data_IF_302784486209
#
_entry.id   IF_302784486209
#
_cell.length_a   1.000
_cell.length_b   1.000
_cell.length_c   1.000
_cell.angle_alpha   90.00
_cell.angle_beta   90.00
_cell.angle_gamma   90.00
#
_symmetry.space_group_name_H-M   'P 1'
#
loop_
_entity.id
_entity.type
_entity.pdbx_description
1 polymer ?
#
# COMPACT_ATOMS: atom_id res chain seq x y z
N UNK A 1 -13.30 3.13 -2.33
CA UNK A 1 -13.16 1.93 -2.77
C UNK A 1 -13.94 1.25 -3.95
N UNK A 2 -15.07 1.18 -4.43
CA UNK A 2 -15.67 0.71 -5.37
C UNK A 2 -15.55 1.21 -6.51
N UNK A 3 -15.89 2.67 -6.47
CA UNK A 3 -15.71 2.87 -7.81
C UNK A 3 -14.22 2.86 -8.42
N UNK A 4 -13.32 2.64 -8.13
CA UNK A 4 -11.93 2.88 -8.57
C UNK A 4 -10.94 1.75 -8.56
N UNK A 5 -11.73 0.68 -7.71
CA UNK A 5 -10.78 -0.49 -7.48
C UNK A 5 -11.51 -1.55 -7.41
N UNK A 6 -12.63 -1.71 -6.90
CA UNK A 6 -14.20 -2.37 -7.20
C UNK A 6 -13.93 -3.66 -5.76
N UNK A 7 -13.42 -2.78 -5.11
CA UNK A 7 -13.75 -3.51 -3.53
C UNK A 7 -14.94 -2.94 -3.01
N UNK A 8 -15.20 -3.93 -1.90
CA UNK A 8 -16.31 -3.61 -0.84
C UNK A 8 -15.68 -3.74 -0.08
N UNK A 9 -15.72 -2.72 0.84
CA UNK A 9 -15.34 -2.23 2.04
C UNK A 9 -16.39 -1.64 2.76
N UNK A 10 -16.67 -1.83 4.65
CA UNK A 10 -17.38 -1.05 5.38
C UNK A 10 -16.71 0.74 5.57
N UNK A 11 -17.52 1.42 5.55
CA UNK A 11 -17.31 2.44 6.00
C UNK A 11 -16.25 3.06 7.45
N UNK A 12 -16.53 1.89 8.30
CA UNK A 12 -15.88 1.72 9.23
C UNK A 12 -14.54 1.44 9.67
N UNK A 13 -14.04 0.63 8.24
CA UNK A 13 -13.11 -0.07 7.77
C UNK A 13 -11.89 0.91 7.31
N UNK A 14 -12.43 2.27 6.71
CA UNK A 14 -11.89 2.97 6.02
C UNK A 14 -11.96 4.50 6.98
N UNK A 15 -10.48 3.99 7.41
CA UNK A 15 -9.95 4.86 8.78
C UNK A 15 -9.05 6.40 8.37
N UNK A 16 -9.63 7.61 8.47
CA UNK A 16 -8.77 8.40 8.19
C UNK A 16 -7.15 8.56 8.95
N UNK A 17 -5.92 8.81 8.11
CA UNK A 17 -4.85 8.89 8.88
C UNK A 17 -3.99 10.40 8.40
N UNK A 18 -3.24 10.70 9.34
CA UNK A 18 -2.48 11.92 8.93
C UNK A 18 -1.06 11.62 7.91
N UNK A 19 -1.91 11.00 6.79
CA UNK A 19 -0.84 11.03 5.88
C UNK A 19 -0.66 9.38 5.64
N UNK A 20 -0.18 8.46 4.62
CA UNK A 20 -0.03 7.20 4.39
C UNK A 20 1.43 6.91 5.45
N UNK A 21 2.33 7.56 5.96
CA UNK A 21 3.03 7.57 6.60
C UNK A 21 2.82 7.13 8.17
N UNK A 22 1.68 8.31 8.48
CA UNK A 22 0.98 7.61 9.84
C UNK A 22 0.31 6.40 9.90
N UNK A 23 -0.23 6.19 9.03
CA UNK A 23 -0.81 4.63 8.42
C UNK A 23 0.13 3.66 8.39
N UNK A 24 1.12 3.50 7.65
CA UNK A 24 2.48 2.54 7.78
C UNK A 24 2.73 2.67 9.12
N UNK A 25 3.42 3.48 9.80
CA UNK A 25 4.02 3.85 11.19
C UNK A 25 2.69 3.02 12.24
N UNK A 26 1.46 2.91 12.52
CA UNK A 26 0.50 2.21 12.97
C UNK A 26 0.13 1.03 12.54
N UNK A 27 0.31 1.04 11.48
CA UNK A 27 0.27 -0.61 10.64
C UNK A 27 1.24 -1.62 11.36
N UNK A 28 2.94 -1.06 11.38
CA UNK A 28 3.63 -1.70 11.93
C UNK A 28 3.35 -1.90 13.55
N UNK A 29 3.29 -0.87 14.22
CA UNK A 29 3.24 -1.06 15.34
C UNK A 29 1.94 -2.50 16.12
N UNK A 30 1.02 -2.27 15.18
CA UNK A 30 0.12 -3.20 15.24
C UNK A 30 0.14 -4.61 15.04
N UNK A 31 0.61 -4.53 14.02
CA UNK A 31 0.84 -5.73 12.65
C UNK A 31 1.86 -6.70 13.51
N UNK A 32 2.84 -6.28 14.20
CA UNK A 32 3.85 -6.82 14.73
C UNK A 32 4.07 -7.13 16.32
N UNK A 33 2.76 -7.20 16.74
CA UNK A 33 2.04 -7.17 18.09
C UNK A 33 0.45 -8.39 18.06
N UNK A 34 -0.03 -8.63 17.12
CA UNK A 34 -0.93 -9.47 17.07
C UNK A 34 -0.79 -10.64 17.00
N UNK A 35 0.58 -11.65 17.14
CA UNK A 35 0.16 -13.16 17.38
C UNK A 35 2.47 -12.66 18.33
N UNK A 36 2.00 -13.52 19.10
CA UNK A 36 3.49 -13.88 19.83
C UNK A 36 4.46 -14.67 18.56
N UNK A 37 5.54 -13.99 18.72
CA UNK A 37 6.64 -14.89 18.03
C UNK A 37 6.58 -14.51 16.25
N UNK A 38 5.46 -13.48 15.88
CA UNK A 38 5.05 -13.06 14.32
C UNK A 38 5.67 -11.44 14.81
N UNK A 39 7.24 -11.29 15.17
CA UNK A 39 7.22 -9.64 15.16
C UNK A 39 8.23 -9.17 13.98
N UNK A 40 8.72 -9.44 12.90
CA UNK A 40 9.46 -9.50 11.56
C UNK A 40 8.51 -8.81 10.66
N UNK A 41 8.99 -7.76 10.33
CA UNK A 41 8.06 -7.01 8.47
C UNK A 41 8.98 -7.84 7.76
N UNK A 42 8.00 -8.22 6.28
CA UNK A 42 8.72 -8.52 4.72
C UNK A 42 8.86 -7.83 3.88
N UNK A 43 9.92 -6.88 3.34
CA UNK A 43 9.63 -6.12 2.93
C UNK A 43 9.96 -7.03 0.89
N UNK A 44 8.75 -6.37 0.08
CA UNK A 44 9.56 -6.81 -1.03
C UNK A 44 9.83 -5.06 -1.66
N UNK A 45 11.14 -5.25 -1.76
CA UNK A 45 12.28 -3.83 -1.82
C UNK A 45 11.83 -4.02 -4.00
N UNK A 46 12.56 -2.79 -4.32
CA UNK A 46 12.68 -1.36 -3.83
C UNK A 46 11.72 -0.78 -2.83
N UNK A 47 12.14 -0.06 -2.15
CA UNK A 47 10.45 -0.01 -0.72
C UNK A 47 10.81 1.46 -0.67
N UNK A 48 9.78 2.14 0.26
CA UNK A 48 10.06 3.67 0.65
C UNK A 48 10.72 3.40 1.95
N UNK A 49 12.01 4.14 1.96
CA UNK A 49 13.20 3.90 2.99
C UNK A 49 12.55 4.37 3.98
N UNK A 50 11.49 4.99 4.72
CA UNK A 50 10.83 5.49 5.77
C UNK A 50 10.34 4.80 6.59
N UNK A 51 9.99 3.42 5.81
CA UNK A 51 9.06 2.57 6.07
C UNK A 51 10.01 2.23 7.49
N UNK A 52 11.27 1.28 6.51
CA UNK A 52 12.04 0.62 7.50
C UNK A 52 13.23 1.72 8.97
N UNK A 53 13.04 2.77 8.97
CA UNK A 53 13.16 3.64 9.73
C UNK A 53 11.78 4.24 10.55
N UNK A 54 11.10 3.85 10.53
CA UNK A 54 9.65 3.79 11.41
C UNK A 54 10.08 2.28 11.97
N UNK A 55 10.35 1.25 11.84
CA UNK A 55 10.54 -0.02 12.15
C UNK A 55 11.98 0.23 13.21
N UNK A 56 12.99 0.91 12.69
CA UNK A 56 14.12 1.15 13.83
C UNK A 56 13.47 2.31 15.14
N UNK A 57 12.68 2.69 15.23
CA UNK A 57 11.89 3.77 16.11
C UNK A 57 10.95 2.65 17.06
N UNK A 58 10.66 1.84 16.40
CA UNK A 58 9.71 0.85 17.17
C UNK A 58 10.61 -0.59 18.02
N UNK A 59 11.70 -0.63 17.36
CA UNK A 59 12.61 -1.49 17.66
C UNK A 59 12.66 -3.01 16.85
N UNK A 60 11.28 -3.10 15.86
CA UNK A 60 11.14 -4.01 14.47
C UNK A 60 12.43 -4.65 14.05
N UNK A 61 11.98 -5.74 13.63
CA UNK A 61 13.23 -6.13 12.93
C UNK A 61 12.26 -6.23 11.22
N UNK A 62 13.16 -6.94 10.40
CA UNK A 62 12.70 -6.29 8.86
C UNK A 62 13.57 -7.71 8.43
N UNK A 63 12.72 -8.29 7.18
CA UNK A 63 13.42 -9.20 6.43
C UNK A 63 13.17 -8.05 5.07
N UNK A 64 14.20 -8.74 3.77
CA UNK A 64 13.79 -7.81 2.55
C UNK A 64 13.99 -9.06 1.37
N UNK A 65 13.43 -8.58 0.29
CA UNK A 65 14.40 -9.20 -1.03
C UNK A 65 13.95 -8.16 -2.44
N UNK A 66 14.79 -8.04 -3.08
CA UNK A 66 14.63 -7.72 -4.46
C UNK A 66 13.54 -7.85 -5.19
N UNK A 67 12.21 -7.35 -5.51
CA UNK A 67 11.44 -7.75 -6.67
C UNK A 67 11.48 -8.34 -7.67
N UNK A 68 12.57 -7.45 -8.36
CA UNK A 68 12.79 -7.76 -10.08
C UNK A 68 14.18 -8.98 -10.08
N UNK A 69 13.96 -9.62 -9.72
CA UNK A 69 14.67 -10.68 -9.75
C UNK A 69 13.57 -12.18 -9.31
N UNK A 70 12.64 -11.50 -8.88
CA UNK A 70 11.90 -12.57 -8.28
C UNK A 70 10.29 -12.52 -9.17
N UNK A 71 9.91 -12.18 -10.20
CA UNK A 71 9.20 -12.12 -10.95
C UNK A 71 7.76 -12.77 -11.11
N UNK A 72 6.46 -13.25 -11.43
CA UNK A 72 5.30 -14.14 -11.87
C UNK A 72 5.84 -15.26 -11.12
N UNK A 73 5.77 -16.09 -11.30
CA UNK A 73 5.96 -17.68 -9.95
C UNK A 73 7.37 -17.60 -9.43
N UNK A 74 8.02 -16.97 -9.98
CA UNK A 74 9.19 -16.54 -9.07
C UNK A 74 8.90 -16.20 -7.24
N UNK A 75 7.90 -15.21 -7.34
CA UNK A 75 7.69 -14.86 -6.19
C UNK A 75 7.06 -15.44 -5.34
N UNK A 76 6.52 -16.77 -5.84
CA UNK A 76 5.88 -17.80 -4.95
C UNK A 76 7.07 -18.51 -4.20
N UNK A 77 8.13 -18.99 -4.51
CA UNK A 77 9.19 -19.93 -3.71
C UNK A 77 9.49 -18.47 -3.30
N UNK A 78 10.02 -17.35 -3.07
CA UNK A 78 10.90 -16.45 -2.76
C UNK A 78 10.32 -16.20 -1.50
N UNK A 79 8.82 -15.87 -1.37
CA UNK A 79 8.09 -15.28 -0.71
C UNK A 79 8.03 -16.25 0.16
N UNK A 80 7.74 -18.06 0.34
CA UNK A 80 7.34 -19.10 0.87
C UNK A 80 8.66 -18.98 1.79
N UNK A 81 9.89 -19.20 1.14
CA UNK A 81 11.42 -19.05 1.90
C UNK A 81 11.51 -18.37 3.06
N UNK A 82 10.90 -17.06 3.47
CA UNK A 82 10.37 -16.24 4.45
C UNK A 82 9.45 -16.86 5.44
N UNK A 83 8.16 -17.23 4.75
CA UNK A 83 6.66 -17.45 5.66
C UNK A 83 7.17 -18.47 6.16
N UNK A 84 7.76 -19.87 5.49
CA UNK A 84 7.81 -20.80 6.31
C UNK A 84 8.27 -20.82 7.60
N UNK A 85 9.35 -19.58 7.68
CA UNK A 85 9.74 -19.58 9.46
C UNK A 85 8.68 -19.27 10.42
N UNK A 86 7.54 -18.62 9.76
CA UNK A 86 6.61 -18.36 10.78
C UNK A 86 6.88 -16.88 11.64
N UNK A 87 8.20 -16.90 11.51
CA UNK A 87 8.05 -14.91 12.58
C UNK A 87 7.77 -13.71 11.80
N UNK A 88 7.47 -14.34 10.21
CA UNK A 88 6.99 -13.00 9.45
C UNK A 88 5.10 -12.33 10.14
N UNK A 89 5.13 -10.91 10.84
CA UNK A 89 3.80 -10.51 10.97
C UNK A 89 2.92 -9.89 9.55
N UNK A 90 3.91 -8.51 8.90
CA UNK A 90 3.01 -8.44 7.42
C UNK A 90 4.92 -8.62 6.49
N UNK A 91 3.49 -8.31 5.05
CA UNK A 91 4.41 -8.24 3.97
C UNK A 91 4.03 -6.76 3.64
N UNK A 92 5.31 -5.75 3.36
CA UNK A 92 5.04 -4.28 2.74
C UNK A 92 5.50 -3.96 1.07
N UNK A 93 4.76 -3.81 0.87
CA UNK A 93 5.22 -3.37 -1.01
C UNK A 93 4.33 -1.88 -1.10
N UNK A 94 4.95 -1.39 -2.66
CA UNK A 94 4.33 0.06 -2.84
C UNK A 94 3.39 -0.54 -4.45
N UNK A 95 2.70 -0.21 -4.98
CA UNK A 95 2.18 -0.31 -6.00
C UNK A 95 1.03 0.34 -6.81
N UNK A 96 1.58 1.17 -7.78
CA UNK A 96 2.75 1.56 -8.32
C UNK A 96 4.03 1.55 -7.29
N UNK A 97 5.42 1.20 -7.53
CA UNK A 97 6.52 1.21 -6.83
C UNK A 97 7.07 2.33 -6.71
N UNK A 98 7.44 2.50 -5.03
CA UNK A 98 8.76 3.77 -5.13
C UNK A 98 10.17 3.14 -4.73
N UNK A 99 10.72 3.35 -5.74
CA UNK A 99 11.22 4.17 -6.46
C UNK A 99 11.34 3.66 -7.79
N UNK A 100 10.84 2.44 -7.86
CA UNK A 100 11.75 1.77 -9.21
C UNK A 100 10.17 1.57 -10.42
N UNK A 101 9.15 2.36 -10.23
CA UNK A 101 7.53 2.20 -10.75
C UNK A 101 7.15 0.65 -11.48
N UNK A 102 8.21 -0.26 -10.58
CA UNK A 102 7.28 -1.64 -11.00
C UNK A 102 5.98 -1.45 -10.36
N UNK A 103 4.79 -2.05 -11.27
CA UNK A 103 3.54 -2.58 -11.15
C UNK A 103 3.70 -4.32 -11.04
N UNK A 104 3.36 -4.46 -9.63
CA UNK A 104 2.59 -5.80 -9.58
C UNK A 104 1.60 -6.01 -10.68
N UNK A 105 1.65 -7.31 -11.23
CA UNK A 105 0.86 -8.07 -11.73
C UNK A 105 -0.38 -8.65 -11.11
N UNK A 106 -1.78 -8.90 -11.38
CA UNK A 106 -2.30 -9.48 -10.94
C UNK A 106 -2.57 -10.74 -10.84
N UNK A 107 -1.53 -11.28 -11.51
CA UNK A 107 -1.14 -12.75 -11.01
C UNK A 107 0.13 -12.89 -9.84
N UNK A 108 0.81 -12.05 -9.60
CA UNK A 108 1.65 -11.81 -8.49
C UNK A 108 1.01 -11.41 -7.20
N UNK A 109 -0.01 -10.52 -7.79
CA UNK A 109 -0.69 -10.33 -6.20
C UNK A 109 -1.94 -11.10 -5.49
N UNK A 110 -2.10 -12.55 -6.76
CA UNK A 110 -2.80 -13.80 -6.08
C UNK A 110 -1.43 -14.56 -5.78
N UNK A 111 -0.39 -14.42 -6.05
CA UNK A 111 0.43 -15.32 -4.92
C UNK A 111 0.75 -14.67 -3.70
N UNK A 112 1.13 -13.34 -3.60
CA UNK A 112 0.67 -12.89 -1.87
C UNK A 112 -0.23 -12.90 -1.18
N UNK A 113 -1.25 -13.21 -2.18
CA UNK A 113 -2.51 -12.85 -1.12
C UNK A 113 -3.25 -14.58 -1.23
N UNK A 114 -2.59 -15.91 -1.80
CA UNK A 114 -2.85 -16.87 -1.22
C UNK A 114 -1.90 -17.60 0.14
N UNK A 115 -0.61 -16.72 -0.14
CA UNK A 115 0.39 -17.03 0.79
C UNK A 115 0.21 -16.18 2.16
N UNK A 116 -0.37 -15.35 1.73
CA UNK A 116 -0.71 -14.23 3.53
C UNK A 116 -1.85 -14.69 4.30
N UNK A 117 -2.99 -15.50 3.45
CA UNK A 117 -3.94 -16.19 4.00
C UNK A 117 -3.23 -17.09 4.85
N UNK A 118 -2.40 -18.08 3.99
CA UNK A 118 -2.03 -20.05 3.68
C UNK A 118 -1.14 -19.11 5.58
N UNK A 119 -0.34 -18.71 5.52
CA UNK A 119 0.88 -18.15 6.71
C UNK A 119 -0.07 -17.57 7.49
N UNK A 120 -1.14 -16.52 7.62
CA UNK A 120 -1.72 -15.86 8.68
C UNK A 120 -1.17 -14.88 8.80
N UNK A 121 -0.20 -14.07 7.25
CA UNK A 121 0.48 -12.96 7.42
C UNK A 121 -0.29 -11.65 7.18
N UNK A 122 -0.44 -10.57 7.67
CA UNK A 122 -1.17 -9.42 7.33
C UNK A 122 -0.39 -8.79 6.02
N UNK A 123 -1.25 -8.11 4.99
CA UNK A 123 -0.30 -7.32 3.41
C UNK A 123 -0.58 -5.97 4.00
N UNK A 124 0.22 -5.18 3.53
CA UNK A 124 0.33 -3.25 4.07
C UNK A 124 0.86 -3.23 2.67
N UNK A 125 -0.12 -2.65 1.52
CA UNK A 125 0.06 -2.07 0.55
C UNK A 125 -0.24 -0.53 0.55
N UNK A 126 0.68 -0.23 0.27
CA UNK A 126 1.18 1.36 0.02
C UNK A 126 0.60 1.57 -1.30
N UNK A 127 -0.44 2.21 -1.50
CA UNK A 127 -1.25 3.06 -2.46
C UNK A 127 -0.75 4.22 -3.09
N UNK A 128 -0.01 5.00 -2.52
CA UNK A 128 0.36 6.28 -2.64
C UNK A 128 0.67 6.45 -3.90
N UNK A 129 0.78 5.69 -4.80
CA UNK A 129 0.85 6.11 -6.55
C UNK A 129 -0.36 5.41 -7.32
N UNK A 130 -1.29 5.77 -6.47
CA UNK A 130 -2.80 5.15 -6.83
C UNK A 130 -3.25 5.85 -8.19
N UNK A 131 -3.62 4.46 -9.12
CA UNK A 131 -4.06 4.95 -10.54
C UNK A 131 -3.11 5.73 -11.26
N UNK A 132 -1.72 5.60 -11.09
CA UNK A 132 -0.62 5.72 -11.94
C UNK A 132 0.39 5.04 -12.63
N UNK A 133 -0.45 3.87 -12.91
CA UNK A 133 0.24 2.88 -14.07
C UNK A 133 -0.20 3.53 -15.06
N UNK A 134 0.77 4.73 -15.84
CA UNK A 134 0.16 5.08 -16.99
C UNK A 134 0.13 4.57 -18.50
N UNK A 135 0.49 3.35 -18.01
CA UNK A 135 0.27 2.00 -19.41
C UNK A 135 -1.47 1.77 -19.51
N UNK A 136 -1.93 2.48 -18.78
CA UNK A 136 -3.01 2.02 -18.65
C UNK A 136 -4.07 3.08 -18.32
N UNK A 137 -5.53 3.23 -18.81
CA UNK A 137 -6.48 3.74 -18.18
C UNK A 137 -7.23 3.75 -16.66
N UNK A 138 -6.48 3.61 -16.27
CA UNK A 138 -7.16 3.67 -14.64
C UNK A 138 -7.31 5.20 -14.77
N UNK A 139 -8.35 5.33 -13.12
CA UNK A 139 -9.36 6.39 -12.65
C UNK A 139 -10.70 6.39 -13.29
N UNK A 140 -10.83 6.00 -14.26
CA UNK A 140 -12.54 6.24 -14.73
C UNK A 140 -13.09 5.56 -13.34
N UNK A 141 -14.13 6.30 -12.89
CA UNK A 141 -15.13 5.87 -11.95
C UNK A 141 -16.45 4.65 -12.51
N UNK A 142 -16.39 3.62 -12.06
CA UNK A 142 -17.01 2.62 -12.25
C UNK A 142 -16.74 1.72 -13.27
N UNK A 143 -16.01 2.04 -13.80
CA UNK A 143 -15.20 1.52 -14.94
C UNK A 143 -13.95 0.64 -14.95
N UNK A 144 -13.77 -0.56 -15.69
CA UNK A 144 -12.71 -1.36 -16.09
C UNK A 144 -11.92 -0.73 -17.06
N UNK A 145 -10.46 -0.41 -17.03
CA UNK A 145 -9.85 -1.59 -15.75
C UNK A 145 -9.57 -0.81 -14.66
N UNK A 146 -9.62 -1.38 -13.91
CA UNK A 146 -9.56 -1.23 -12.20
C UNK A 146 -7.70 -1.45 -11.92
N UNK A 147 -6.97 -0.54 -10.85
CA UNK A 147 -5.93 -0.95 -11.20
C UNK A 147 -6.09 -2.44 -9.59
N UNK A 148 -4.72 -3.22 -9.71
CA UNK A 148 -4.17 -4.06 -9.32
C UNK A 148 -4.34 -4.52 -7.87
N UNK A 149 -4.83 -4.76 -7.43
CA UNK A 149 -4.63 -4.78 -5.10
C UNK A 149 -5.04 -6.40 -5.02
N UNK A 150 -3.98 -6.02 -3.85
CA UNK A 150 -3.76 -8.07 -3.40
C UNK A 150 -5.63 -8.40 -2.53
N UNK A 151 -5.95 -6.89 -2.02
CA UNK A 151 -7.88 -6.46 -1.85
C UNK A 151 -8.65 -7.79 -2.35
N UNK A 152 -8.08 -8.33 -3.61
CA UNK A 152 -8.99 -9.60 -4.83
C UNK A 152 -8.36 -10.60 -4.10
N UNK A 153 -7.52 -10.79 -3.17
CA UNK A 153 -7.46 -12.66 -3.21
C UNK A 153 -6.76 -12.47 -1.75
N UNK A 154 -7.00 -11.67 -0.70
CA UNK A 154 -7.22 -12.23 0.43
C UNK A 154 -7.72 -11.12 1.71
N UNK A 155 -8.42 -11.66 2.98
CA UNK A 155 -8.79 -10.62 3.96
C UNK A 155 -7.68 -9.58 4.98
N UNK A 156 -6.86 -10.53 4.76
CA UNK A 156 -5.42 -10.29 5.57
C UNK A 156 -4.87 -9.19 4.88
N UNK A 157 -5.41 -7.54 4.60
CA UNK A 157 -4.71 -6.84 4.00
C UNK A 157 -4.93 -5.25 4.82
N UNK A 158 -4.23 -4.24 4.92
CA UNK A 158 -4.52 -3.04 4.89
C UNK A 158 -3.88 -1.88 4.02
N UNK A 159 -4.91 -1.28 2.76
CA UNK A 159 -3.99 -0.42 1.89
C UNK A 159 -4.28 0.94 2.31
N UNK A 160 -3.27 1.38 2.14
CA UNK A 160 -2.78 2.87 2.27
C UNK A 160 -2.92 3.51 1.59
N UNK A 161 -4.18 4.07 0.73
CA UNK A 161 -4.40 5.06 -0.16
C UNK A 161 -4.16 6.71 0.50
N UNK A 162 -3.17 7.17 -0.34
CA UNK A 162 -2.64 8.14 -0.12
C UNK A 162 -3.21 9.50 -1.13
N UNK A 163 -3.75 10.54 -0.45
CA UNK A 163 -3.95 11.97 -1.35
C UNK A 163 -2.64 12.43 -1.89
N UNK A 164 -1.31 11.82 -1.41
CA UNK A 164 -0.76 12.95 -1.41
C UNK A 164 0.38 13.33 -2.85
N UNK A 165 -0.48 12.18 -3.95
CA UNK A 165 0.34 12.27 -5.22
C UNK A 165 -0.60 12.43 -6.47
N UNK A 166 -1.76 11.36 -6.35
CA UNK A 166 -2.62 11.37 -7.68
C UNK A 166 -3.61 12.63 -7.19
N UNK A 167 -3.86 13.39 -5.85
CA UNK A 167 -4.66 14.30 -5.79
C UNK A 167 -3.90 15.43 -5.64
N UNK A 168 -2.38 15.53 -5.31
CA UNK A 168 -1.50 16.80 -5.31
C UNK A 168 -2.06 17.03 -3.92
N UNK A 169 -2.08 16.61 -3.07
CA UNK A 169 -3.02 16.96 -1.17
C UNK A 169 -1.50 16.69 -0.51
N UNK A 170 -0.91 16.62 -0.72
CA UNK A 170 0.47 15.88 -0.04
C UNK A 170 0.75 16.71 1.10
N UNK A 171 0.41 18.49 1.38
CA UNK A 171 1.04 19.25 2.05
C UNK A 171 -0.21 19.02 3.35
N UNK A 172 -1.78 18.54 2.88
CA UNK A 172 -2.71 18.51 3.64
C UNK A 172 -2.57 17.33 4.69
N UNK A 173 -1.11 16.17 4.44
CA UNK A 173 -1.24 15.15 5.21
C UNK A 173 -2.27 14.53 5.65
N UNK A 174 -3.10 14.15 4.08
CA UNK A 174 -4.15 13.16 4.26
C UNK A 174 -4.03 12.07 3.62
N UNK A 175 -4.62 10.95 4.19
CA UNK A 175 -4.74 9.53 4.20
C UNK A 175 -5.55 8.94 4.22
N UNK A 176 -5.87 7.30 3.83
CA UNK A 176 -6.98 6.69 4.61
C UNK A 176 -5.98 5.28 4.51
N UNK A 177 -6.56 4.38 5.48
CA UNK A 177 -6.14 3.24 5.92
C UNK A 177 -7.36 2.26 5.36
N UNK A 178 -7.14 1.57 4.40
CA UNK A 178 -8.28 0.71 4.23
C UNK A 178 -8.55 -1.05 4.85
N UNK A 179 -8.82 -1.28 5.96
CA UNK A 179 -8.42 -2.71 6.54
C UNK A 179 -9.60 -3.59 6.28
N UNK A 180 -8.78 -4.61 5.54
CA UNK A 180 -10.66 -5.21 5.20
C UNK A 180 -11.78 -5.55 6.64
N UNK A 181 -13.04 -5.88 6.20
CA UNK A 181 -13.80 -6.13 7.15
C UNK A 181 -13.78 -7.44 8.17
N UNK A 182 -12.93 -8.34 7.36
CA UNK A 182 -12.80 -9.55 8.39
C UNK A 182 -11.70 -9.48 9.94
N UNK A 183 -10.56 -8.67 8.76
CA UNK A 183 -9.90 -8.43 9.66
C UNK A 183 -9.79 -7.38 10.71
N UNK A 184 -10.25 -6.22 10.52
CA UNK A 184 -10.92 -5.64 10.76
C UNK A 184 -11.82 -6.15 12.52
N UNK A 185 -12.67 -6.79 12.18
CA UNK A 185 -13.19 -7.72 13.26
C UNK A 185 -12.46 -8.74 14.24
N UNK A 186 -11.48 -8.86 13.55
CA UNK A 186 -10.32 -10.65 13.97
C UNK A 186 -10.29 -9.62 15.67
N UNK A 187 -10.48 -10.76 15.90
CA UNK A 187 -10.00 -10.46 17.63
C UNK A 187 -8.35 -11.25 17.86
N UNK A 188 -7.43 -10.64 18.31
CA UNK A 188 -6.23 -11.02 18.73
C UNK A 188 -5.85 -10.54 20.19
N UNK A 189 -5.84 -12.19 21.26
CA UNK A 189 -5.47 -11.73 22.24
C UNK A 189 -4.35 -10.94 23.19
N UNK A 190 -3.35 -11.14 22.32
CA UNK A 190 -1.86 -10.22 22.29
C UNK A 190 -2.51 -9.01 22.47
N UNK A 191 -3.17 -8.34 22.04
CA UNK A 191 -3.29 -6.77 21.59
C UNK A 191 -4.29 -6.39 22.76
N UNK A 192 -5.47 -7.64 23.42
CA UNK A 192 -5.81 -7.13 24.28
C UNK A 192 -5.42 -7.36 25.66
N UNK A 193 -3.96 -8.07 25.90
CA UNK A 193 -3.28 -8.07 26.84
C UNK A 193 -2.27 -6.50 27.12
N UNK A 194 -1.72 -6.50 25.36
CA UNK A 194 -0.85 -5.21 25.78
C UNK A 194 -1.28 -4.13 26.07
N UNK A 195 -2.97 -3.85 25.29
CA UNK A 195 -3.51 -2.62 25.19
C UNK A 195 -4.37 -2.23 26.24
N UNK A 196 -4.94 -3.58 26.94
CA UNK A 196 -6.10 -3.44 28.06
C UNK A 196 -7.38 -2.69 27.26
N UNK A 197 -7.39 -3.00 26.36
CA UNK A 197 -8.94 -3.09 25.68
C UNK A 197 -9.44 -4.68 25.10
N UNK A 198 -10.37 -4.19 23.81
CA UNK A 198 -11.15 -5.36 23.53
C UNK A 198 -9.86 -6.38 22.40
N UNK A 199 -8.82 -6.23 22.35
CA UNK A 199 -8.43 -7.04 21.56
C UNK A 199 -8.64 -6.92 19.87
N UNK A 200 -9.66 -6.26 19.38
CA UNK A 200 -10.53 -6.70 18.05
C UNK A 200 -9.89 -5.15 17.35
N UNK A 201 -9.18 -6.05 16.51
CA UNK A 201 -8.09 -5.08 15.43
C UNK A 201 -8.18 -4.03 15.38
N UNK A 202 -9.34 -3.59 14.56
CA UNK A 202 -10.03 -2.11 13.97
C UNK A 202 -10.53 -1.51 15.02
N UNK A 203 -10.81 -1.65 16.47
CA UNK A 203 -10.77 -1.37 17.32
C UNK A 203 -9.44 -0.63 18.32
N UNK A 204 -8.36 -1.52 18.29
CA UNK A 204 -7.16 -1.17 18.64
C UNK A 204 -6.57 -0.72 18.00
N UNK A 205 -6.58 -0.95 16.94
CA UNK A 205 -5.70 -0.13 15.58
C UNK A 205 -6.15 1.93 15.25
N UNK A 206 -7.69 1.50 15.36
CA UNK A 206 -8.12 3.35 15.83
C UNK A 206 -7.78 3.57 17.07
N UNK A 207 -8.29 3.42 17.99
CA UNK A 207 -8.15 3.89 19.47
C UNK A 207 -7.09 3.81 20.46
N UNK A 208 -5.86 2.56 20.00
CA UNK A 208 -4.82 2.76 20.92
C UNK A 208 -3.80 2.78 19.96
N UNK A 209 -3.99 2.69 18.88
CA UNK A 209 -2.62 2.91 17.87
C UNK A 209 -2.34 4.30 17.37
N UNK A 210 -3.43 4.21 16.39
CA UNK A 210 -3.29 5.84 15.74
C UNK A 210 -3.95 6.72 16.37
N UNK A 211 -4.79 6.61 17.09
CA UNK A 211 -4.98 7.61 18.31
C UNK A 211 -3.67 8.66 18.92
N UNK A 212 -3.19 7.57 19.88
CA UNK A 212 -1.89 7.67 20.36
C UNK A 212 -0.56 8.19 19.42
N UNK A 213 -0.65 8.04 18.67
CA UNK A 213 0.52 8.66 17.48
C UNK A 213 -0.41 10.06 16.42
N UNK A 214 -1.45 10.36 16.74
CA UNK A 214 -1.86 12.32 16.16
C UNK A 214 -3.27 12.36 16.77
N UNK A 215 -3.55 12.03 17.95
CA UNK A 215 -4.89 12.11 18.25
C UNK A 215 -5.99 12.23 17.14
N UNK A 216 -5.81 11.91 16.09
CA UNK A 216 -7.02 12.14 14.78
C UNK A 216 -6.46 12.79 13.45
N UNK A 217 -7.33 12.95 12.51
CA UNK A 217 -6.61 14.28 11.73
C UNK A 217 -7.26 15.17 11.37
N UNK A 218 -7.17 16.56 11.14
CA UNK A 218 -7.56 17.39 10.75
C UNK A 218 -8.90 17.59 10.11
N UNK A 219 -10.28 18.08 10.83
CA UNK A 219 -11.45 17.88 9.99
C UNK A 219 -11.76 18.82 8.90
N UNK A 220 -11.01 19.61 8.82
CA UNK A 220 -10.87 20.26 7.43
C UNK A 220 -10.17 19.86 6.12
N UNK A 221 -9.01 18.98 6.60
CA UNK A 221 -8.77 18.14 5.47
C UNK A 221 -9.18 16.72 5.08
N UNK A 222 -10.43 16.71 6.05
CA UNK A 222 -11.15 15.35 5.81
C UNK A 222 -12.24 15.48 5.06
N UNK A 223 -12.87 16.62 4.97
CA UNK A 223 -13.86 17.00 4.33
C UNK A 223 -13.54 17.67 2.99
N UNK A 224 -11.96 18.09 3.01
CA UNK A 224 -11.72 18.21 1.43
C UNK A 224 -11.51 17.39 0.62
N UNK A 225 -10.66 16.62 1.65
CA UNK A 225 -10.40 14.90 0.67
C UNK A 225 -11.56 14.07 0.20
N UNK A 226 -12.91 14.02 1.45
CA UNK A 226 -14.45 13.60 0.80
C UNK A 226 -14.70 14.14 -0.60
N UNK A 227 -14.75 15.43 -0.59
CA UNK A 227 -15.51 16.05 -1.37
C UNK A 227 -14.66 15.65 -2.78
N UNK A 228 -13.38 15.59 -2.55
CA UNK A 228 -12.73 15.57 -4.13
C UNK A 228 -12.86 13.85 -4.47
N UNK A 229 -12.69 13.16 -3.60
CA UNK A 229 -13.52 11.74 -3.62
C UNK A 229 -14.90 11.61 -4.37
N UNK A 230 -15.42 12.67 -3.99
CA UNK A 230 -16.89 12.81 -4.03
C UNK A 230 -17.08 12.82 -5.55
N UNK A 231 -16.71 14.26 -6.09
CA UNK A 231 -16.85 14.55 -7.30
C UNK A 231 -15.47 14.09 -8.21
N UNK A 232 -15.02 13.18 -7.78
CA UNK A 232 -13.82 12.14 -8.57
C UNK A 232 -15.33 11.22 -8.71
N UNK A 233 -15.61 10.47 -8.02
CA UNK A 233 -16.67 9.75 -8.29
C UNK A 233 -18.06 9.46 -9.06
N UNK A 234 -18.04 10.73 -8.85
CA UNK A 234 -19.56 11.21 -9.39
C UNK A 234 -18.97 11.87 -11.14
N UNK A 235 -17.52 11.26 -11.45
CA UNK A 235 -16.89 12.18 -12.89
C UNK A 235 -16.56 13.70 -13.16
N UNK A 236 -16.89 14.52 -11.82
CA UNK A 236 -17.01 15.60 -12.32
C UNK A 236 -15.33 16.30 -12.00
N UNK A 237 -14.23 15.31 -11.84
CA UNK A 237 -12.83 15.38 -11.43
C UNK A 237 -12.02 14.14 -11.88
N UNK A 238 -11.56 14.31 -12.81
CA UNK A 238 -10.36 13.42 -13.75
C UNK A 238 -9.32 14.00 -12.95
N UNK A 239 -9.03 13.31 -11.36
CA UNK A 239 -7.23 13.27 -10.86
C UNK A 239 -6.45 12.64 -12.13
N UNK A 240 -6.60 11.28 -12.71
CA UNK A 240 -5.78 10.89 -13.12
C UNK A 240 -5.50 11.42 -14.70
N UNK A 241 -6.56 12.45 -15.00
CA UNK A 241 -5.58 13.43 -16.72
C UNK A 241 -4.97 14.44 -15.98
N UNK A 242 -4.76 14.71 -14.29
CA UNK A 242 -4.11 15.92 -14.29
C UNK A 242 -2.76 15.67 -13.94
N UNK A 243 -2.25 14.04 -13.56
CA UNK A 243 -1.03 13.37 -13.35
C UNK A 243 -0.51 12.89 -14.50
N UNK A 244 -1.19 12.73 -15.74
CA UNK A 244 -0.97 12.25 -16.67
C UNK A 244 0.33 12.65 -17.42
N UNK A 245 0.95 14.28 -17.28
CA UNK A 245 1.82 14.98 -17.50
C UNK A 245 3.49 14.60 -17.31
N UNK A 246 3.04 13.74 -16.07
CA UNK A 246 4.36 13.14 -15.32
C UNK A 246 4.90 12.31 -16.38
N UNK A 247 3.75 11.14 -17.00
CA UNK A 247 4.56 10.52 -17.77
C UNK A 247 4.74 10.92 -18.81
N UNK A 248 5.05 11.64 -19.74
CA UNK A 248 5.03 12.63 -20.94
C UNK A 248 6.82 12.94 -20.22
N UNK A 249 6.47 13.85 -19.33
CA UNK A 249 7.97 14.15 -18.54
C UNK A 249 8.98 12.79 -18.80
N UNK A 250 8.60 12.19 -17.65
CA UNK A 250 9.59 10.97 -17.37
C UNK A 250 9.77 10.08 -19.00
N UNK A 251 9.24 10.17 -19.66
CA UNK A 251 9.27 9.57 -21.16
C UNK A 251 10.37 10.66 -22.21
N UNK A 252 10.76 11.57 -21.84
CA UNK A 252 11.19 12.38 -22.31
C UNK A 252 12.68 12.83 -21.76
N UNK A 253 12.64 12.76 -20.09
CA UNK A 253 13.72 12.48 -19.14
C UNK A 253 14.07 10.97 -19.50
N UNK A 254 14.08 10.56 -19.45
CA UNK A 254 14.34 8.64 -19.90
C UNK A 254 15.33 8.57 -20.71
N UNK A 255 14.41 9.44 -22.12
CA UNK A 255 15.29 9.36 -23.57
C UNK A 255 16.57 10.04 -23.60
N UNK A 256 16.42 11.09 -22.87
CA UNK A 256 17.88 11.92 -22.27
C UNK A 256 19.07 11.83 -21.85
N UNK A 257 18.20 11.02 -20.82
CA UNK A 257 19.29 10.19 -20.16
C UNK A 257 20.17 8.81 -20.61
N UNK A 258 19.48 7.85 -21.24
CA UNK A 258 19.86 6.95 -21.90
C UNK A 258 20.59 7.56 -23.33
N UNK A 259 20.22 8.54 -23.75
CA UNK A 259 21.16 9.07 -25.25
C UNK A 259 22.36 9.92 -24.56
N UNK A 260 22.37 9.56 -23.47
CA UNK A 260 23.77 10.05 -23.06
C UNK A 260 24.74 9.44 -21.94
N UNK A 261 23.76 8.08 -22.68
CA UNK A 261 24.84 7.22 -21.94
C UNK A 261 24.30 6.61 -20.49
N UNK A 262 23.53 7.07 -19.45
CA UNK A 262 22.95 6.37 -18.37
C UNK A 262 22.32 5.22 -19.00
N UNK A 263 21.80 4.39 -17.80
CA UNK A 263 20.86 2.90 -17.82
C UNK A 263 19.90 3.48 -16.75
N UNK A 264 18.71 2.39 -17.23
CA UNK A 264 17.66 2.60 -16.03
C UNK A 264 17.88 1.20 -15.58
N UNK A 265 17.79 1.14 -14.36
CA UNK A 265 17.90 0.14 -13.51
C UNK A 265 16.81 -0.94 -13.67
N UNK A 266 15.71 -0.54 -13.62
CA UNK A 266 14.52 -1.02 -13.31
C UNK A 266 13.99 -0.73 -14.42
N UNK A 267 13.81 -1.31 -15.74
CA UNK A 267 13.51 -1.07 -16.89
C UNK A 267 12.58 -2.39 -17.76
N UNK A 268 11.61 -2.97 -16.80
CA UNK A 268 10.32 -4.23 -16.92
C UNK A 268 10.16 -4.89 -16.05
N UNK A 269 8.80 -4.93 -16.38
CA UNK A 269 7.46 -5.61 -15.67
C UNK A 269 7.27 -6.74 -16.38
N UNK A 270 7.77 -7.97 -15.30
CA UNK A 270 7.37 -9.65 -16.02
C UNK A 270 8.12 -9.38 -18.08
N UNK A 271 7.20 -9.03 -18.62
CA UNK A 271 7.26 -9.23 -19.92
C UNK A 271 7.23 -8.07 -21.08
N UNK A 272 6.62 -6.85 -20.35
CA UNK A 272 6.53 -5.26 -20.61
C UNK A 272 7.39 -4.44 -20.02
N UNK A 273 7.72 -3.36 -20.66
CA UNK A 273 8.60 -1.90 -20.14
C UNK A 273 8.14 -1.35 -18.49
N UNK A 274 8.67 -1.03 -17.45
CA UNK A 274 8.36 -0.56 -16.69
C UNK A 274 7.87 0.69 -17.22
N UNK A 275 6.31 1.38 -16.57
CA UNK A 275 5.74 2.30 -16.89
C UNK A 275 6.51 3.90 -16.42
N UNK A 276 5.90 4.80 -17.33
CA UNK A 276 6.97 6.05 -16.94
C UNK A 276 5.88 6.89 -15.78
N UNK A 277 6.77 7.69 -14.96
CA UNK A 277 6.28 8.12 -13.90
C UNK A 277 6.76 9.28 -13.16
N UNK A 278 6.51 8.88 -12.05
CA UNK A 278 7.34 9.96 -11.11
C UNK A 278 8.51 9.41 -11.07
N UNK A 279 9.08 8.15 -11.20
CA UNK A 279 10.99 7.78 -11.11
C UNK A 279 10.73 7.12 -12.13
N UNK A 280 12.05 6.77 -12.41
CA UNK A 280 12.85 5.85 -13.84
C UNK A 280 14.04 5.81 -13.78
#
# INVERSE_FOLDING_TARGET
MKAFVDIDISPRACIPTTGSVAASFGAFVITTQCVPGKDKVLFIDPGFPIQKSQLRIIGAKWEQFDIYHYRGEALREKLESYLKQGDIAAIVYSNPNNPAWICLEDSELAIIGELSTRYGVIVLEDMAYFCMDFRQDLGQPWKAPYPPTVARYTDNYILMLSSSKIFSYAGQRMAVACVSDKLFDTHYPALAERYGDSGVFGQTFVASVLYMITSGCTASTQYGYAEMLRAATDGELDFAADVREYARRAERMKKIFTDNGFHIVYDYDVTRPVGDGFFF
#
